data_IF_582334195052
#
_entry.id   IF_582334195052
#
_cell.length_a   1.000
_cell.length_b   1.000
_cell.length_c   1.000
_cell.angle_alpha   90.00
_cell.angle_beta   90.00
_cell.angle_gamma   90.00
#
_symmetry.space_group_name_H-M   'P 1'
#
loop_
_entity.id
_entity.type
_entity.pdbx_description
1 polymer ?
#
# COMPACT_ATOMS: atom_id res chain seq x y z
N UNK A 1 10.65 0.51 5.52
CA UNK A 1 10.17 -0.56 5.54
C UNK A 1 9.51 -1.14 4.38
N UNK A 2 8.29 0.17 4.39
CA UNK A 2 6.89 -0.48 3.41
C UNK A 2 7.35 -0.49 2.24
N UNK A 3 8.93 0.45 0.91
CA UNK A 3 8.92 0.11 0.07
C UNK A 3 10.44 -0.60 -0.15
N UNK A 4 11.06 -1.61 0.78
CA UNK A 4 11.76 -2.29 0.92
C UNK A 4 11.09 -3.94 0.90
N UNK A 5 9.83 -3.91 1.54
CA UNK A 5 8.88 -4.89 1.57
C UNK A 5 8.74 -5.46 0.15
N UNK A 6 8.34 -5.07 -0.80
CA UNK A 6 7.64 -5.43 -1.80
C UNK A 6 9.09 -5.77 -2.99
N UNK A 7 10.31 -4.76 -2.34
CA UNK A 7 11.20 -4.93 -3.13
C UNK A 7 11.68 -6.18 -3.02
N UNK A 8 11.98 -6.64 -1.90
CA UNK A 8 12.51 -7.59 -1.17
C UNK A 8 11.76 -9.00 -1.73
N UNK A 9 10.26 -8.91 -1.70
CA UNK A 9 9.45 -9.92 -2.17
C UNK A 9 9.68 -10.24 -3.24
N UNK A 10 9.69 -9.56 -4.16
CA UNK A 10 10.38 -9.56 -5.93
C UNK A 10 10.82 -10.31 -5.86
N UNK A 11 12.40 -10.00 -5.44
CA UNK A 11 13.40 -10.85 -5.35
C UNK A 11 12.93 -12.07 -4.88
N UNK A 12 12.62 -12.38 -3.75
CA UNK A 12 11.70 -13.57 -3.41
C UNK A 12 11.10 -15.01 -4.52
N UNK A 13 10.57 -13.98 -5.34
CA UNK A 13 9.54 -14.79 -6.26
C UNK A 13 10.18 -15.28 -7.36
N UNK A 14 11.33 -14.26 -7.62
CA UNK A 14 12.36 -14.17 -9.09
C UNK A 14 11.91 -14.44 -10.43
N UNK A 15 10.74 -14.72 -10.52
CA UNK A 15 9.82 -14.73 -11.88
C UNK A 15 8.56 -14.26 -12.33
N UNK A 16 9.04 -12.89 -12.70
CA UNK A 16 7.88 -11.89 -13.24
C UNK A 16 6.62 -12.19 -13.87
N UNK A 17 7.40 -13.63 -15.03
CA UNK A 17 5.75 -14.10 -15.43
C UNK A 17 4.86 -14.87 -14.74
N UNK A 18 5.82 -15.65 -13.70
CA UNK A 18 4.88 -16.57 -12.23
C UNK A 18 4.07 -15.28 -11.93
N UNK A 19 4.08 -13.84 -11.34
CA UNK A 19 4.09 -13.48 -10.80
C UNK A 19 2.54 -12.49 -11.21
N UNK A 20 2.35 -12.26 -12.35
CA UNK A 20 1.15 -11.97 -12.97
C UNK A 20 0.10 -13.14 -13.09
N UNK A 21 0.33 -14.17 -13.86
CA UNK A 21 -0.09 -15.32 -13.81
C UNK A 21 -0.56 -15.69 -11.82
N UNK A 22 0.17 -15.76 -11.16
CA UNK A 22 -0.30 -16.00 -9.51
C UNK A 22 -1.40 -15.05 -9.21
N UNK A 23 -1.18 -13.87 -9.83
CA UNK A 23 -2.33 -12.89 -9.23
C UNK A 23 -3.31 -12.88 -9.80
N UNK A 24 -3.60 -12.98 -11.30
CA UNK A 24 -4.38 -13.46 -12.12
C UNK A 24 -5.83 -15.13 -11.68
N UNK A 25 -4.38 -15.90 -10.80
CA UNK A 25 -5.07 -16.78 -10.69
C UNK A 25 -5.72 -17.10 -9.09
N UNK A 26 -5.05 -16.11 -8.03
CA UNK A 26 -5.61 -15.98 -7.01
C UNK A 26 -7.23 -14.73 -6.66
N UNK A 27 -6.93 -13.56 -7.87
CA UNK A 27 -7.78 -12.54 -8.07
C UNK A 27 -8.23 -11.91 -9.48
N UNK A 28 -8.83 -12.79 -10.35
CA UNK A 28 -9.08 -12.64 -11.65
C UNK A 28 -9.25 -11.03 -12.03
N UNK A 29 -9.75 -10.40 -11.07
CA UNK A 29 -10.03 -8.91 -11.30
C UNK A 29 -9.08 -7.94 -10.76
N UNK A 30 -7.81 -8.19 -10.13
CA UNK A 30 -7.50 -7.76 -9.44
C UNK A 30 -6.32 -6.58 -9.91
N UNK A 31 -6.04 -6.78 -11.01
CA UNK A 31 -5.96 -5.43 -12.16
C UNK A 31 -6.67 -4.69 -12.75
N UNK A 32 -7.65 -4.63 -12.62
CA UNK A 32 -9.35 -4.10 -12.99
C UNK A 32 -9.84 -3.28 -11.86
N UNK A 33 -9.13 -2.09 -12.05
CA UNK A 33 -9.08 -1.17 -10.84
C UNK A 33 -10.86 -0.60 -10.65
N UNK A 34 -11.59 -0.51 -11.96
CA UNK A 34 -13.23 -0.33 -11.83
C UNK A 34 -14.03 -1.14 -11.67
N UNK A 35 -13.94 -2.63 -12.20
CA UNK A 35 -14.83 -3.79 -12.05
C UNK A 35 -15.85 -3.99 -10.63
N UNK A 36 -15.40 -3.49 -9.33
CA UNK A 36 -15.64 -4.09 -8.06
C UNK A 36 -16.14 -3.05 -7.57
N UNK A 37 -15.89 -1.64 -8.23
CA UNK A 37 -16.43 -0.20 -7.44
C UNK A 37 -17.86 0.27 -7.94
N UNK A 38 -18.51 -0.04 -6.87
CA UNK A 38 -19.90 0.49 -6.76
C UNK A 38 -20.12 2.08 -6.56
N UNK A 39 -20.63 2.62 -7.51
CA UNK A 39 -21.17 4.44 -7.00
C UNK A 39 -20.77 5.00 -5.36
N UNK A 40 -21.32 3.96 -4.66
CA UNK A 40 -21.54 4.57 -3.53
C UNK A 40 -20.04 4.32 -2.83
N UNK A 41 -19.22 3.30 -3.37
CA UNK A 41 -17.83 3.36 -3.21
C UNK A 41 -17.05 4.58 -3.14
N UNK A 42 -17.56 4.87 -4.73
CA UNK A 42 -16.63 5.83 -4.92
C UNK A 42 -16.91 7.20 -4.25
N UNK A 43 -18.71 7.45 -4.31
CA UNK A 43 -18.82 8.86 -3.28
C UNK A 43 -18.19 8.83 -2.39
N UNK A 44 -18.22 7.33 -1.38
CA UNK A 44 -17.69 7.53 0.27
C UNK A 44 -15.92 7.76 0.37
N UNK A 45 -15.42 7.26 -0.64
CA UNK A 45 -14.20 7.66 -0.83
C UNK A 45 -13.81 9.01 -1.18
N UNK A 46 -14.62 10.14 -2.25
CA UNK A 46 -14.70 11.26 -2.15
C UNK A 46 -15.01 12.27 -1.17
N UNK A 47 -16.31 11.55 -0.04
CA UNK A 47 -16.44 12.36 0.85
C UNK A 47 -15.87 12.14 2.05
N UNK A 48 -14.85 11.17 2.02
CA UNK A 48 -13.84 10.98 3.27
C UNK A 48 -12.99 11.96 2.96
N UNK A 49 -12.19 11.77 1.37
CA UNK A 49 -11.39 13.18 0.69
C UNK A 49 -11.71 14.69 0.97
N UNK A 50 -12.52 15.04 0.98
CA UNK A 50 -13.60 16.46 0.98
C UNK A 50 -13.59 16.90 2.86
N UNK A 51 -13.46 15.75 3.47
CA UNK A 51 -13.77 15.60 5.09
C UNK A 51 -12.56 15.82 5.91
N UNK A 52 -11.19 15.66 5.05
CA UNK A 52 -9.86 15.91 5.09
C UNK A 52 -9.73 17.80 5.38
N UNK A 53 -10.26 18.17 4.42
CA UNK A 53 -10.03 19.79 4.38
C UNK A 53 -10.55 20.73 5.81
N UNK A 54 -11.34 19.58 6.22
CA UNK A 54 -12.04 20.75 7.44
C UNK A 54 -11.51 20.16 8.76
N UNK A 55 -10.60 19.04 8.73
CA UNK A 55 -9.64 18.77 9.98
C UNK A 55 -8.55 19.54 10.75
N UNK A 56 -8.62 20.28 11.73
CA UNK A 56 -8.23 21.46 12.73
C UNK A 56 -6.67 21.05 12.56
N UNK A 57 -6.15 19.51 12.73
CA UNK A 57 -4.66 19.41 12.25
C UNK A 57 -3.46 20.05 11.40
N UNK A 58 -4.92 20.03 9.96
CA UNK A 58 -4.64 20.26 8.91
C UNK A 58 -4.35 21.54 8.97
N UNK A 59 -5.30 22.08 9.20
CA UNK A 59 -5.59 23.82 8.80
C UNK A 59 -4.26 24.39 10.14
N UNK A 60 -3.55 23.74 10.80
CA UNK A 60 -2.90 24.63 12.33
C UNK A 60 -1.51 24.31 11.02
N UNK A 61 -1.55 23.30 10.39
CA UNK A 61 0.20 23.19 9.50
C UNK A 61 -0.05 24.43 8.56
N UNK A 62 -0.94 24.65 8.09
CA UNK A 62 -0.83 25.86 7.08
C UNK A 62 -0.62 26.84 7.53
N UNK A 63 -1.28 27.14 8.98
CA UNK A 63 -0.84 28.73 9.51
C UNK A 63 0.53 28.54 10.08
N UNK A 64 1.15 27.26 11.05
CA UNK A 64 2.43 27.51 10.78
C UNK A 64 3.12 27.35 9.91
N UNK A 65 3.34 27.91 8.56
CA UNK A 65 4.05 27.72 7.35
C UNK A 65 4.62 29.30 7.68
N UNK A 66 6.07 29.51 7.50
CA UNK A 66 6.55 30.85 8.12
C UNK A 66 6.29 31.72 6.93
N UNK A 67 6.02 31.26 5.77
CA UNK A 67 5.77 31.87 4.78
C UNK A 67 4.88 31.19 3.70
N UNK A 68 4.18 31.92 2.65
CA UNK A 68 3.34 31.40 2.03
C UNK A 68 4.12 30.67 0.52
N UNK A 69 5.77 31.54 0.62
CA UNK A 69 6.51 31.09 -0.48
C UNK A 69 7.23 29.64 -0.11
N UNK A 70 7.03 28.75 1.32
CA UNK A 70 7.62 27.90 2.04
C UNK A 70 6.48 26.62 1.49
N UNK A 71 5.33 27.28 1.13
CA UNK A 71 3.90 25.93 0.64
C UNK A 71 4.21 25.11 -0.64
N UNK A 72 4.88 25.51 -1.50
CA UNK A 72 4.77 24.82 -2.71
C UNK A 72 6.09 24.09 -2.26
N UNK A 73 7.01 24.17 -2.03
CA UNK A 73 8.27 22.93 -1.38
C UNK A 73 7.68 22.30 -0.82
N UNK A 74 7.11 22.78 0.29
CA UNK A 74 6.34 21.47 1.52
C UNK A 74 5.09 20.59 0.56
N UNK A 75 4.33 21.12 -0.07
CA UNK A 75 3.46 20.11 -1.59
C UNK A 75 4.18 19.12 -1.64
N UNK A 76 5.62 19.75 -2.77
CA UNK A 76 6.39 18.61 -3.61
C UNK A 76 7.03 17.40 -2.53
N UNK A 77 7.36 17.76 -1.56
CA UNK A 77 7.98 16.56 -0.39
C UNK A 77 6.70 15.99 -0.03
N UNK A 78 5.40 16.36 0.47
CA UNK A 78 4.34 15.58 0.95
C UNK A 78 3.56 14.72 -0.01
N UNK A 79 3.06 15.48 -1.07
CA UNK A 79 3.12 14.13 -2.18
C UNK A 79 4.25 13.44 -2.74
N UNK A 80 5.83 13.73 -3.16
CA UNK A 80 6.38 12.46 -3.36
C UNK A 80 6.70 12.19 -2.36
N UNK A 81 6.64 11.94 -1.15
CA UNK A 81 6.34 11.07 -0.10
C UNK A 81 5.05 9.70 0.08
N UNK A 82 4.48 10.84 -0.22
CA UNK A 82 2.82 10.18 -0.03
C UNK A 82 2.90 8.99 -1.54
N UNK A 83 2.92 9.53 -2.92
CA UNK A 83 2.99 8.82 -4.16
C UNK A 83 4.36 7.45 -3.65
N UNK A 84 5.29 7.46 -3.01
CA UNK A 84 6.00 6.51 -2.58
C UNK A 84 5.49 5.25 -1.47
N UNK A 85 4.93 5.90 -0.45
CA UNK A 85 4.07 4.98 0.37
C UNK A 85 2.62 4.22 0.16
N UNK A 86 2.27 4.93 -1.30
CA UNK A 86 1.12 4.52 -1.95
C UNK A 86 1.76 3.09 -2.75
N UNK A 87 2.45 3.58 -3.80
CA UNK A 87 3.41 1.82 -4.24
C UNK A 87 4.15 1.27 -3.71
N UNK A 88 4.41 1.47 -2.57
CA UNK A 88 4.84 0.50 -1.37
C UNK A 88 3.78 -0.12 -1.15
N UNK A 89 2.42 0.30 -0.71
CA UNK A 89 1.38 -0.10 0.20
C UNK A 89 0.80 -1.21 -0.98
N UNK A 90 0.21 -0.67 -2.26
CA UNK A 90 0.07 -1.15 -3.01
C UNK A 90 0.63 -2.78 -3.75
N UNK A 91 2.77 -2.64 -3.59
CA UNK A 91 3.15 -3.18 -4.13
C UNK A 91 3.41 -4.54 -3.09
N UNK A 92 3.60 -4.04 -1.69
CA UNK A 92 3.34 -4.99 -0.73
C UNK A 92 2.06 -5.75 -0.75
N UNK A 93 0.80 -5.36 -0.96
CA UNK A 93 -0.53 -6.14 -1.42
C UNK A 93 -0.26 -7.25 -2.43
N UNK A 94 -0.19 -6.35 -3.47
CA UNK A 94 0.27 -7.59 -5.21
C UNK A 94 0.88 -8.89 -4.76
N UNK A 95 2.75 -7.91 -4.35
CA UNK A 95 3.80 -8.93 -3.89
C UNK A 95 3.37 -10.07 -3.02
N UNK A 96 2.59 -10.17 -1.87
CA UNK A 96 2.00 -10.27 -1.07
C UNK A 96 1.37 -11.75 -1.18
N UNK A 97 0.27 -11.39 -2.21
CA UNK A 97 -0.90 -12.48 -2.98
C UNK A 97 -0.36 -13.39 -3.08
N UNK A 98 1.13 -12.70 -4.32
CA UNK A 98 1.89 -13.69 -5.20
C UNK A 98 2.94 -14.66 -4.31
N UNK A 99 3.62 -13.85 -3.35
CA UNK A 99 4.31 -14.93 -2.46
C UNK A 99 3.29 -15.77 -1.80
N UNK A 100 2.10 -15.71 -1.03
CA UNK A 100 1.49 -16.57 -0.30
C UNK A 100 0.99 -17.33 -1.22
N UNK A 101 0.66 -17.10 -2.10
CA UNK A 101 0.41 -18.54 -3.35
C UNK A 101 1.00 -19.52 -3.37
N UNK A 102 2.74 -19.02 -3.72
CA UNK A 102 3.46 -19.85 -3.89
C UNK A 102 3.92 -20.56 -2.50
N UNK A 103 2.86 -19.88 -1.11
CA UNK A 103 3.53 -20.89 0.13
C UNK A 103 2.46 -20.90 0.78
N UNK A 104 1.53 -21.87 0.48
CA UNK A 104 0.00 -22.17 0.89
C UNK A 104 0.26 -22.35 2.19
N UNK A 105 1.02 -23.12 2.69
CA UNK A 105 1.10 -23.45 4.15
C UNK A 105 1.37 -22.15 5.33
N UNK A 106 1.90 -20.94 4.58
CA UNK A 106 2.12 -19.88 5.13
C UNK A 106 0.98 -18.97 5.54
N UNK A 107 0.33 -18.92 4.43
CA UNK A 107 -0.72 -18.28 3.84
C UNK A 107 -2.08 -18.29 5.11
N UNK A 108 -1.93 -19.24 6.26
CA UNK A 108 -3.04 -19.70 6.93
C UNK A 108 -3.45 -18.24 7.99
N UNK A 109 -2.69 -17.66 8.17
CA UNK A 109 -2.95 -16.42 9.21
C UNK A 109 -3.46 -15.28 8.15
N UNK A 110 -2.62 -14.54 6.72
CA UNK A 110 -3.42 -14.05 6.11
C UNK A 110 -5.05 -14.48 5.02
N UNK A 111 -4.85 -15.57 4.93
CA UNK A 111 -6.92 -15.69 4.48
C UNK A 111 -7.22 -15.75 5.80
N UNK A 112 -7.34 -15.17 7.34
CA UNK A 112 -8.13 -14.81 8.12
C UNK A 112 -8.13 -13.53 8.45
N UNK A 113 -7.10 -12.92 8.41
CA UNK A 113 -6.79 -11.11 8.25
C UNK A 113 -6.04 -10.70 7.01
N UNK A 114 -6.41 -10.18 5.77
CA UNK A 114 -5.65 -9.88 4.80
C UNK A 114 -4.72 -8.28 5.00
N UNK A 115 -5.08 -8.15 6.53
CA UNK A 115 -4.79 -6.86 6.46
C UNK A 115 -3.15 -7.09 7.07
N UNK A 116 -3.08 -8.27 7.74
CA UNK A 116 -1.86 -8.72 7.89
C UNK A 116 -0.73 -9.11 7.14
N UNK A 117 -1.25 -9.05 5.74
CA UNK A 117 0.09 -9.90 4.92
C UNK A 117 1.19 -9.15 5.03
N UNK A 118 1.81 -7.56 5.12
CA UNK A 118 2.24 -6.55 5.35
C UNK A 118 3.19 -7.02 6.80
N UNK A 119 2.57 -7.26 7.84
CA UNK A 119 3.31 -7.93 8.98
C UNK A 119 4.14 -8.87 8.91
N UNK A 120 3.38 -9.80 8.79
CA UNK A 120 3.66 -11.40 7.93
C UNK A 120 5.14 -11.22 6.87
N UNK A 121 4.45 -11.07 5.91
CA UNK A 121 6.02 -10.48 4.73
C UNK A 121 7.18 -9.72 5.22
N UNK A 122 6.86 -9.08 6.72
CA UNK A 122 8.15 -8.05 7.21
C UNK A 122 8.90 -9.31 8.20
N UNK A 123 7.76 -9.91 8.91
CA UNK A 123 8.24 -11.16 9.85
C UNK A 123 9.06 -12.29 9.19
N UNK A 124 8.76 -12.93 8.08
CA UNK A 124 9.62 -13.66 6.98
C UNK A 124 11.01 -13.09 6.38
N UNK A 125 10.76 -12.11 5.81
CA UNK A 125 11.35 -11.65 4.99
C UNK A 125 12.48 -10.98 5.24
N UNK A 126 12.48 -10.49 6.54
CA UNK A 126 13.64 -9.79 7.10
C UNK A 126 13.93 -10.16 8.58
N UNK A 127 15.08 -9.75 9.09
CA UNK A 127 15.82 -10.18 10.21
C UNK A 127 14.58 -9.50 11.47
N UNK A 128 14.56 -10.37 12.75
CA UNK A 128 13.76 -9.88 13.82
C UNK A 128 14.27 -7.94 14.50
N UNK A 129 15.79 -7.82 14.08
CA UNK A 129 15.79 -6.44 14.35
C UNK A 129 15.63 -5.48 13.42
N UNK A 130 14.72 -5.73 12.48
CA UNK A 130 14.07 -4.56 10.95
C UNK A 130 13.14 -4.11 11.51
N UNK A 131 12.14 -5.38 11.96
CA UNK A 131 10.45 -5.71 12.25
C UNK A 131 10.54 -5.15 13.47
N UNK A 132 11.53 -5.17 14.41
CA UNK A 132 11.27 -3.99 15.58
C UNK A 132 10.65 -5.68 17.05
#
# INVERSE_FOLDING_TARGET
ALLLTPIVTYLAIGDTTQFVTLIETARPHAFNIISDLSVVAVLSSMAWGLGYFGQPHILVRFMAADSVKSIPAARRIGMTWMILCLVGAVGAGFFGIAYFQQHPELAGVVSKNPETVFMELTKILFNPWIVG
#
